data_IF_047006205714
#
_entry.id   IF_047006205714
#
_cell.length_a   1.000
_cell.length_b   1.000
_cell.length_c   1.000
_cell.angle_alpha   90.00
_cell.angle_beta   90.00
_cell.angle_gamma   90.00
#
_symmetry.space_group_name_H-M   'P 1'
#
loop_
_entity.id
_entity.type
_entity.pdbx_description
1 polymer ?
#
# COMPACT_ATOMS: atom_id res chain seq x y z
N UNK A 1 -19.03 -10.99 -16.54
CA UNK A 1 -20.02 -10.21 -17.60
C UNK A 1 -19.84 -8.91 -17.39
N UNK A 2 -21.66 -8.28 -16.63
CA UNK A 2 -21.54 -6.95 -16.05
C UNK A 2 -20.70 -6.12 -15.41
N UNK A 3 -20.24 -6.96 -14.26
CA UNK A 3 -18.39 -5.92 -13.94
C UNK A 3 -18.25 -5.61 -15.13
N UNK A 4 -17.49 -6.54 -16.01
CA UNK A 4 -16.38 -6.21 -16.89
C UNK A 4 -16.90 -4.78 -18.11
N UNK A 5 -18.66 -5.23 -17.76
CA UNK A 5 -19.19 -4.47 -18.64
C UNK A 5 -19.37 -2.83 -18.07
N UNK A 6 -19.54 -2.85 -16.96
CA UNK A 6 -19.58 -1.47 -16.28
C UNK A 6 -18.09 -0.59 -16.43
N UNK A 7 -16.87 -1.89 -16.52
CA UNK A 7 -15.53 -1.34 -16.24
C UNK A 7 -15.28 -0.96 -17.34
N UNK A 8 -15.33 -1.63 -18.26
CA UNK A 8 -15.34 -0.93 -19.90
C UNK A 8 -15.62 -0.01 -20.21
N UNK A 9 -17.35 0.56 -20.01
CA UNK A 9 -17.79 1.72 -20.41
C UNK A 9 -17.13 2.80 -19.07
N UNK A 10 -16.80 2.69 -18.04
CA UNK A 10 -15.93 3.67 -17.72
C UNK A 10 -14.67 3.87 -18.38
N UNK A 11 -14.20 2.89 -18.65
CA UNK A 11 -12.87 3.66 -19.48
C UNK A 11 -13.19 4.05 -20.90
N UNK A 12 -14.22 4.23 -21.49
CA UNK A 12 -14.46 4.64 -22.31
C UNK A 12 -14.35 4.38 -23.67
N UNK A 13 -14.01 2.81 -23.45
CA UNK A 13 -14.08 1.46 -24.63
C UNK A 13 -15.40 1.98 -25.48
N UNK A 14 -15.67 2.32 -26.59
CA UNK A 14 -16.63 2.63 -27.00
C UNK A 14 -16.44 1.58 -28.35
N UNK A 15 -17.35 0.46 -28.62
CA UNK A 15 -16.83 -0.61 -29.76
C UNK A 15 -17.62 -0.02 -31.22
N UNK A 16 -17.48 0.89 -31.00
CA UNK A 16 -18.20 1.76 -32.74
C UNK A 16 -17.38 3.02 -32.80
N UNK A 17 -16.09 2.97 -31.70
CA UNK A 17 -15.24 4.51 -31.86
C UNK A 17 -14.60 3.94 -33.60
N UNK A 18 -14.26 5.00 -34.07
CA UNK A 18 -13.48 4.90 -35.36
C UNK A 18 -12.03 4.70 -35.20
N UNK A 19 -11.30 3.61 -35.87
CA UNK A 19 -9.57 3.51 -35.64
C UNK A 19 -9.26 4.49 -35.41
N UNK A 20 -8.15 5.02 -34.67
CA UNK A 20 -7.92 6.74 -33.91
C UNK A 20 -6.50 6.18 -34.44
N UNK A 21 -5.94 6.89 -35.38
CA UNK A 21 -4.49 7.51 -35.58
C UNK A 21 -3.75 7.58 -34.49
N UNK A 22 -2.60 6.77 -34.18
CA UNK A 22 -1.90 7.15 -33.17
C UNK A 22 -1.48 8.21 -32.82
N UNK A 23 -1.21 8.93 -34.73
CA UNK A 23 -0.08 10.47 -34.47
C UNK A 23 -1.07 11.61 -34.41
N UNK A 24 -2.87 11.13 -34.16
CA UNK A 24 -3.91 12.25 -33.80
C UNK A 24 -4.11 12.17 -32.19
N UNK A 25 -3.16 11.32 -31.19
CA UNK A 25 -3.47 11.47 -30.02
C UNK A 25 -2.63 12.28 -29.04
N UNK A 26 -3.30 13.47 -28.71
CA UNK A 26 -2.46 14.23 -28.03
C UNK A 26 -2.69 13.72 -26.18
N UNK A 27 -2.30 14.12 -25.82
CA UNK A 27 -1.62 13.48 -24.40
C UNK A 27 -2.89 14.53 -23.77
N UNK A 28 -3.42 14.20 -22.86
CA UNK A 28 -3.92 15.68 -21.95
C UNK A 28 -3.10 15.73 -20.92
N UNK A 29 -3.22 17.15 -20.91
CA UNK A 29 -2.28 17.95 -19.76
C UNK A 29 -3.04 17.79 -18.27
N UNK A 30 -1.63 17.32 -17.80
CA UNK A 30 -2.07 16.63 -16.29
C UNK A 30 -2.25 18.02 -15.41
N UNK A 31 -3.43 17.68 -15.18
CA UNK A 31 -3.76 18.65 -14.34
C UNK A 31 -2.90 18.08 -12.32
N UNK A 32 -1.95 19.78 -12.18
CA UNK A 32 -1.14 19.76 -11.35
C UNK A 32 -2.05 19.41 -10.14
N UNK A 33 -1.82 18.48 -9.00
CA UNK A 33 -2.52 18.29 -7.81
C UNK A 33 -2.16 19.34 -6.99
N UNK A 34 -3.16 20.12 -6.73
CA UNK A 34 -3.03 21.26 -5.86
C UNK A 34 -3.74 20.95 -4.39
N UNK A 35 -2.69 21.09 -3.49
CA UNK A 35 -2.85 20.96 -2.00
C UNK A 35 -4.03 21.80 -1.65
N UNK A 36 -5.58 20.77 -1.47
CA UNK A 36 -6.98 21.50 -1.42
C UNK A 36 -7.40 21.43 -0.30
N UNK A 37 -6.76 20.99 0.82
CA UNK A 37 -6.85 20.88 2.54
C UNK A 37 -6.89 21.57 3.15
N UNK A 38 -7.89 22.60 3.87
CA UNK A 38 -8.34 23.23 4.63
C UNK A 38 -7.15 23.48 5.96
N UNK A 39 -6.56 25.07 6.40
CA UNK A 39 -5.74 25.05 7.28
C UNK A 39 -6.39 24.25 8.36
N UNK A 40 -5.75 23.60 9.45
CA UNK A 40 -6.15 22.96 10.50
C UNK A 40 -6.29 24.41 10.98
N UNK A 41 -7.34 23.82 12.48
CA UNK A 41 -7.59 24.86 13.21
C UNK A 41 -7.38 24.52 14.47
N UNK A 42 -7.09 25.72 15.29
CA UNK A 42 -6.54 25.05 16.66
C UNK A 42 -7.13 24.33 17.65
N UNK A 43 -8.08 24.17 17.22
CA UNK A 43 -8.90 22.73 18.19
C UNK A 43 -8.29 21.19 17.66
N UNK A 44 -8.31 21.02 16.31
CA UNK A 44 -8.01 19.92 15.32
C UNK A 44 -6.40 19.78 15.81
N UNK A 45 -6.12 20.87 16.14
CA UNK A 45 -4.04 20.64 16.42
C UNK A 45 -3.97 19.88 18.00
N UNK A 46 -4.64 20.71 18.33
CA UNK A 46 -4.90 19.78 20.47
C UNK A 46 -5.30 18.77 20.37
N UNK A 47 -6.37 18.16 19.29
CA UNK A 47 -6.65 16.89 19.21
C UNK A 47 -5.83 16.22 18.53
N UNK A 48 -4.82 16.02 17.80
CA UNK A 48 -3.98 15.40 17.37
C UNK A 48 -2.71 15.77 17.85
N UNK A 49 -2.16 16.78 19.22
CA UNK A 49 -1.06 16.58 19.77
C UNK A 49 -1.49 15.18 21.08
N UNK A 50 -2.73 15.46 21.08
CA UNK A 50 -3.04 14.58 22.29
C UNK A 50 -2.75 13.42 21.92
N UNK A 51 -3.57 12.47 20.51
CA UNK A 51 -2.93 11.33 19.89
C UNK A 51 -1.44 11.29 19.59
N UNK A 52 -0.32 12.21 19.65
CA UNK A 52 0.70 11.92 19.47
C UNK A 52 1.51 11.46 20.80
N UNK A 53 0.87 12.00 22.25
CA UNK A 53 1.06 11.50 23.04
C UNK A 53 0.73 9.93 23.21
N UNK A 54 -0.03 9.14 22.80
CA UNK A 54 -0.33 7.72 22.71
C UNK A 54 0.83 6.98 23.17
N UNK A 55 1.51 6.24 23.80
CA UNK A 55 2.44 5.74 23.94
C UNK A 55 2.29 4.36 23.27
N UNK A 56 3.12 4.21 21.94
CA UNK A 56 3.15 2.71 20.93
C UNK A 56 4.70 1.78 21.18
N UNK A 57 3.96 0.46 21.23
CA UNK A 57 4.95 -0.65 21.06
C UNK A 57 6.19 -0.67 19.73
N UNK A 58 7.31 -0.35 19.81
CA UNK A 58 8.05 -0.73 18.83
C UNK A 58 8.79 -2.14 18.89
N UNK A 59 8.50 -2.66 17.87
CA UNK A 59 9.00 -3.81 18.07
C UNK A 59 10.18 -4.23 16.73
N UNK A 60 11.88 -4.76 16.99
CA UNK A 60 12.34 -4.97 15.91
C UNK A 60 13.02 -6.11 16.05
N UNK A 61 12.71 -6.59 14.84
CA UNK A 61 13.05 -8.36 14.35
C UNK A 61 14.31 -8.33 13.66
N UNK A 62 15.01 -9.82 14.37
CA UNK A 62 16.74 -9.69 13.78
C UNK A 62 16.26 -10.26 12.54
N UNK A 63 15.37 -11.08 12.54
CA UNK A 63 15.18 -12.15 11.65
C UNK A 63 14.36 -13.21 11.63
N UNK A 64 13.53 -14.33 10.63
CA UNK A 64 12.48 -14.93 11.58
C UNK A 64 13.18 -16.47 10.43
N UNK A 65 12.50 -17.62 10.95
CA UNK A 65 13.38 -19.09 10.36
C UNK A 65 11.87 -19.64 10.28
N UNK A 66 11.62 -20.94 9.42
CA UNK A 66 10.77 -21.94 9.04
C UNK A 66 11.53 -23.08 9.82
N UNK A 67 10.71 -23.69 11.09
CA UNK A 67 11.42 -25.06 11.12
C UNK A 67 10.29 -26.30 11.11
N UNK A 68 10.12 -27.34 11.01
CA UNK A 68 9.25 -28.25 10.91
C UNK A 68 8.87 -28.60 12.77
N UNK A 69 7.89 -28.77 13.49
CA UNK A 69 7.57 -29.20 14.76
C UNK A 69 8.44 -30.03 14.96
N UNK A 70 8.47 -31.58 14.08
CA UNK A 70 9.63 -32.35 14.68
C UNK A 70 10.99 -31.50 15.24
N UNK A 71 11.45 -30.82 14.44
CA UNK A 71 13.14 -30.48 14.23
C UNK A 71 12.76 -29.25 15.57
N UNK A 72 11.77 -28.63 15.83
CA UNK A 72 11.82 -27.47 17.24
C UNK A 72 11.74 -28.64 18.21
N UNK A 73 10.55 -29.37 18.37
CA UNK A 73 11.24 -30.37 19.67
C UNK A 73 12.45 -30.82 20.31
N UNK A 74 13.39 -31.20 18.96
CA UNK A 74 14.72 -31.82 19.17
C UNK A 74 15.42 -30.60 19.44
N UNK A 75 15.16 -29.69 19.44
CA UNK A 75 15.92 -28.87 19.65
C UNK A 75 16.20 -28.91 21.21
N UNK A 76 17.72 -28.43 21.69
CA UNK A 76 18.13 -28.51 23.14
C UNK A 76 18.94 -27.58 23.09
N UNK A 77 19.46 -27.44 24.93
CA UNK A 77 20.21 -26.12 24.92
C UNK A 77 21.54 -26.52 24.25
N UNK A 78 22.06 -24.99 23.83
CA UNK A 78 23.46 -25.24 22.66
C UNK A 78 22.82 -25.50 21.15
N UNK A 79 21.60 -25.82 20.50
CA UNK A 79 21.18 -25.68 19.32
C UNK A 79 21.11 -24.13 18.84
N UNK A 80 22.11 -23.68 17.55
CA UNK A 80 22.28 -22.97 16.72
C UNK A 80 21.17 -23.16 15.53
N UNK A 81 20.63 -22.25 14.99
CA UNK A 81 19.52 -21.62 14.35
C UNK A 81 19.60 -20.60 13.50
N UNK A 82 20.23 -20.53 12.17
CA UNK A 82 20.01 -19.25 11.15
C UNK A 82 18.60 -18.91 10.93
N UNK A 83 19.06 -17.82 10.66
CA UNK A 83 17.67 -16.83 10.99
C UNK A 83 17.70 -15.74 9.28
N UNK A 84 16.58 -16.07 8.94
CA UNK A 84 16.52 -14.81 7.47
C UNK A 84 16.47 -13.90 8.01
N UNK A 85 17.14 -12.62 7.12
CA UNK A 85 16.98 -11.34 7.41
C UNK A 85 15.29 -10.83 6.21
N UNK A 86 14.77 -10.16 7.33
CA UNK A 86 14.32 -9.04 5.88
C UNK A 86 15.14 -8.04 5.38
N UNK A 87 15.48 -7.79 4.08
CA UNK A 87 16.19 -7.24 3.72
C UNK A 87 15.01 -6.23 2.87
#
# INVERSE_FOLDING_TARGET
>A
EKLAAEWAAALGEDPSAPDVDIDDVMAAPLEELKDTSKPITADERRKLDTIMDIPVTISMEVGRSQISIRNLLQLNQGSVVELDRLA
#
